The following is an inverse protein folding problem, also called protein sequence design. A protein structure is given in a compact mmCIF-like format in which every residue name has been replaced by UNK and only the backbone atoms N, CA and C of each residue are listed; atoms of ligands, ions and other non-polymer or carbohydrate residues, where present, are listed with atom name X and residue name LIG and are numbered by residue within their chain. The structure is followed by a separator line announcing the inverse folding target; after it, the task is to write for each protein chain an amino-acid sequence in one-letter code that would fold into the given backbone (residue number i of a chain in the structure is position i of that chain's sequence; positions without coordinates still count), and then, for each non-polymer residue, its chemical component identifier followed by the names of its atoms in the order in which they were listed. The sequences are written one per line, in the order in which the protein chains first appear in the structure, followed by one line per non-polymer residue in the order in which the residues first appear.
data_IF_833887163981
#
_entry.id   IF_833887163981
#
_cell.length_a   1.000
_cell.length_b   1.000
_cell.length_c   1.000
_cell.angle_alpha   90.00
_cell.angle_beta   90.00
_cell.angle_gamma   90.00
#
_symmetry.space_group_name_H-M   'P 1'
#
loop_
_entity.id
_entity.type
_entity.pdbx_description
1 polymer ?
#
# COMPACT_ATOMS: atom_id res chain seq x y z
N UNK A 1 24.00 -69.95 -25.04
CA UNK A 1 22.44 -69.04 -25.71
C UNK A 1 22.20 -68.14 -24.34
N UNK A 2 22.22 -66.92 -24.43
CA UNK A 2 21.64 -66.28 -23.64
C UNK A 2 19.80 -66.03 -23.85
N UNK A 3 18.51 -66.15 -22.74
CA UNK A 3 18.32 -64.92 -22.49
C UNK A 3 17.87 -65.03 -20.93
N UNK A 4 17.45 -63.70 -20.52
CA UNK A 4 16.79 -62.56 -20.63
C UNK A 4 16.61 -61.55 -19.25
N UNK A 5 16.46 -60.33 -19.66
CA UNK A 5 15.91 -59.34 -18.53
C UNK A 5 16.45 -58.71 -17.18
N UNK A 6 17.51 -57.83 -17.27
CA UNK A 6 17.57 -56.91 -16.41
C UNK A 6 16.55 -55.95 -15.48
N UNK A 7 16.23 -56.20 -14.79
CA UNK A 7 14.97 -54.68 -14.14
C UNK A 7 15.31 -53.60 -14.36
N UNK A 8 14.21 -53.28 -15.16
CA UNK A 8 14.37 -51.36 -15.46
C UNK A 8 13.65 -51.24 -14.46
N UNK A 9 14.56 -50.39 -13.65
CA UNK A 9 14.82 -49.38 -12.94
C UNK A 9 13.71 -48.07 -12.98
N UNK A 10 12.51 -47.94 -13.61
CA UNK A 10 12.07 -46.83 -13.83
C UNK A 10 12.07 -45.37 -12.84
N UNK A 11 13.05 -44.90 -13.06
CA UNK A 11 13.18 -43.24 -11.98
C UNK A 11 12.32 -42.54 -13.01
N UNK A 12 10.99 -42.32 -11.78
CA UNK A 12 10.00 -41.35 -12.10
C UNK A 12 11.07 -40.01 -11.61
N UNK A 13 11.20 -39.02 -12.63
CA UNK A 13 11.53 -37.76 -11.75
C UNK A 13 10.36 -36.68 -12.02
N UNK A 14 10.02 -36.60 -10.58
CA UNK A 14 8.77 -35.97 -10.61
C UNK A 14 9.17 -34.56 -9.96
N UNK A 15 9.45 -34.14 -11.82
CA UNK A 15 9.39 -32.43 -11.70
C UNK A 15 8.50 -31.66 -11.23
N UNK A 16 8.81 -31.40 -9.53
CA UNK A 16 7.93 -30.31 -8.93
C UNK A 16 8.27 -29.02 -9.20
N UNK A 17 7.87 -28.21 -9.89
CA UNK A 17 7.43 -27.12 -10.44
C UNK A 17 7.29 -25.93 -9.04
N UNK A 18 8.43 -25.78 -8.85
CA UNK A 18 8.70 -24.71 -7.75
C UNK A 18 7.97 -23.41 -8.58
N UNK A 19 6.68 -23.34 -8.45
CA UNK A 19 5.88 -21.64 -8.30
C UNK A 19 6.39 -21.07 -7.48
N UNK A 20 7.73 -20.51 -7.81
CA UNK A 20 8.13 -19.24 -6.97
C UNK A 20 7.01 -18.38 -7.08
N UNK A 21 6.02 -18.45 -6.52
CA UNK A 21 5.68 -16.84 -6.35
C UNK A 21 5.83 -15.78 -5.56
N UNK A 22 6.31 -15.08 -6.61
CA UNK A 22 7.27 -14.03 -6.17
C UNK A 22 6.35 -13.56 -5.19
N UNK A 23 6.75 -13.86 -3.38
CA UNK A 23 6.82 -13.03 -2.29
C UNK A 23 6.74 -11.79 -2.52
N UNK A 24 5.91 -10.58 -2.76
CA UNK A 24 5.85 -9.51 -2.67
C UNK A 24 6.37 -8.96 -1.11
N UNK A 25 7.39 -8.18 -1.19
CA UNK A 25 8.11 -8.18 -0.13
C UNK A 25 7.23 -7.26 0.35
N UNK A 26 6.90 -7.80 2.03
CA UNK A 26 6.31 -6.74 2.81
C UNK A 26 6.94 -6.00 3.42
N UNK A 27 7.14 -4.75 3.20
CA UNK A 27 7.83 -3.57 4.13
C UNK A 27 8.56 -2.62 3.31
N UNK A 28 8.93 -2.53 1.99
CA UNK A 28 9.21 -1.55 1.54
C UNK A 28 9.05 -0.15 0.84
N UNK A 29 7.19 -0.33 0.99
CA UNK A 29 6.16 1.02 0.38
C UNK A 29 5.75 1.41 1.54
N UNK A 30 4.88 2.85 0.46
CA UNK A 30 3.94 3.23 1.82
C UNK A 30 3.01 1.98 2.54
N UNK A 31 3.10 2.48 3.60
CA UNK A 31 2.16 2.09 4.84
C UNK A 31 0.99 2.46 5.11
N UNK A 32 -0.20 1.88 5.29
CA UNK A 32 -1.18 1.74 5.44
C UNK A 32 -1.91 1.45 6.93
N UNK A 33 -2.44 2.09 7.78
CA UNK A 33 -2.99 1.05 9.40
C UNK A 33 -4.41 1.95 9.60
N UNK A 34 -5.38 1.00 9.62
CA UNK A 34 -6.82 1.32 9.83
C UNK A 34 -7.05 0.42 11.27
N UNK A 35 -7.59 1.69 12.10
CA UNK A 35 -8.23 0.73 13.72
C UNK A 35 -6.99 -0.38 14.22
N UNK A 36 -5.59 -0.06 14.17
CA UNK A 36 -4.39 -0.71 14.35
C UNK A 36 -4.05 -1.80 13.24
N UNK A 37 -5.15 -2.15 12.61
CA UNK A 37 -4.94 -3.26 11.82
C UNK A 37 -4.17 -2.72 10.05
N UNK A 38 -2.98 -3.70 9.96
CA UNK A 38 -2.30 -3.21 9.07
C UNK A 38 -3.68 -3.24 7.14
N UNK A 39 -3.87 -2.73 6.47
CA UNK A 39 -4.70 -2.41 5.17
C UNK A 39 -3.79 -2.18 4.38
N UNK A 40 -2.78 -2.58 4.20
CA UNK A 40 -2.09 -2.25 3.26
C UNK A 40 -2.33 -3.21 1.42
N UNK A 41 -3.04 -3.85 1.37
CA UNK A 41 -3.88 -4.81 0.22
C UNK A 41 -4.96 -3.73 -0.37
N UNK A 42 -4.80 -2.06 0.49
CA UNK A 42 -6.28 -1.28 -0.15
C UNK A 42 -4.64 -0.21 -0.80
N UNK A 43 -4.01 -0.30 -0.94
CA UNK A 43 -3.35 0.60 -1.17
C UNK A 43 -2.73 0.66 -3.07
N UNK A 44 -2.97 1.13 -3.62
CA UNK A 44 -3.04 0.87 -5.42
C UNK A 44 -1.83 1.42 -5.88
N UNK A 45 -1.72 1.31 -6.94
CA UNK A 45 -0.50 1.93 -7.63
C UNK A 45 0.60 1.57 -6.77
N UNK A 46 0.90 0.64 -6.52
CA UNK A 46 2.51 0.37 -5.70
C UNK A 46 4.10 -0.01 -5.94
N UNK A 47 3.21 0.05 -7.41
CA UNK A 47 4.21 -0.54 -8.98
C UNK A 47 5.29 1.02 -8.65
N UNK A 48 6.81 0.41 -7.75
CA UNK A 48 7.75 1.66 -8.03
C UNK A 48 8.04 2.02 -9.42
N UNK A 49 7.73 3.12 -9.43
CA UNK A 49 8.62 4.34 -10.70
C UNK A 49 9.96 4.35 -10.52
N UNK A 50 10.78 3.37 -10.53
CA UNK A 50 12.56 3.38 -10.18
C UNK A 50 12.59 2.98 -11.60
N UNK A 51 12.94 4.22 -12.25
CA UNK A 51 13.84 4.05 -13.57
C UNK A 51 13.38 4.95 -14.65
N UNK A 52 14.23 6.49 -14.15
CA UNK A 52 14.50 6.73 -15.86
C UNK A 52 16.64 6.75 -15.45
N UNK A 53 17.26 6.04 -16.15
CA UNK A 53 18.22 5.68 -15.95
C UNK A 53 19.34 6.39 -17.08
N UNK A 54 18.46 8.41 -16.80
CA UNK A 54 19.61 8.53 -18.05
C UNK A 54 20.40 9.92 -17.52
N UNK A 55 20.90 10.50 -18.34
CA UNK A 55 21.70 11.31 -17.54
C UNK A 55 21.78 11.57 -16.22
N UNK A 56 20.68 12.21 -15.91
CA UNK A 56 19.99 13.31 -15.17
C UNK A 56 19.61 12.46 -13.26
N UNK A 57 20.21 10.82 -13.73
CA UNK A 57 20.02 10.08 -12.34
C UNK A 57 18.36 9.30 -11.91
N UNK A 58 18.64 9.21 -10.88
CA UNK A 58 17.34 8.04 -10.30
C UNK A 58 16.72 8.98 -9.39
N UNK A 59 15.49 9.10 -9.22
CA UNK A 59 15.10 10.24 -8.23
C UNK A 59 14.04 8.80 -7.33
N UNK A 60 14.60 8.51 -6.06
CA UNK A 60 14.59 8.00 -5.33
C UNK A 60 13.12 8.96 -4.49
N UNK A 61 11.91 8.10 -4.54
CA UNK A 61 11.05 9.26 -3.78
C UNK A 61 10.53 8.63 -2.68
N UNK A 62 10.49 9.69 -1.55
CA UNK A 62 10.08 9.34 -0.35
C UNK A 62 8.34 8.20 0.21
N UNK A 63 8.63 7.29 0.71
CA UNK A 63 6.93 6.50 1.12
C UNK A 63 6.59 7.09 2.33
N UNK A 64 5.09 7.72 2.25
CA UNK A 64 4.25 7.89 3.31
C UNK A 64 3.74 6.34 4.03
N UNK A 65 3.73 6.66 5.09
CA UNK A 65 2.68 6.14 6.18
C UNK A 65 1.61 6.91 6.92
N UNK A 66 0.53 6.24 6.55
CA UNK A 66 -0.79 6.78 6.45
C UNK A 66 -1.21 5.78 8.39
N UNK A 67 -1.94 6.38 9.54
CA UNK A 67 -2.69 5.85 10.26
C UNK A 67 -3.72 6.48 10.58
N UNK A 68 -4.56 5.48 10.35
CA UNK A 68 -6.13 6.24 10.56
C UNK A 68 -7.15 5.33 11.62
N UNK A 69 -7.75 5.98 12.55
CA UNK A 69 -9.09 5.63 13.41
C UNK A 69 -9.91 6.34 13.44
N UNK A 70 -10.72 5.02 13.80
CA UNK A 70 -12.45 5.93 14.10
C UNK A 70 -12.58 6.80 14.65
N UNK A 71 -13.59 7.26 14.85
CA UNK A 71 -13.93 8.46 16.86
C UNK A 71 -15.46 8.27 16.23
N UNK A 72 -15.74 7.39 17.27
CA UNK A 72 -17.53 7.44 17.21
C UNK A 72 -18.62 6.93 16.43
N UNK A 73 -17.62 6.09 15.22
CA UNK A 73 -18.53 5.77 13.97
C UNK A 73 -18.67 6.72 12.90
N UNK A 74 -18.46 8.26 13.18
CA UNK A 74 -19.22 9.20 12.38
C UNK A 74 -17.58 9.81 11.79
N UNK A 75 -16.62 9.86 12.70
CA UNK A 75 -14.99 10.23 12.10
C UNK A 75 -14.48 9.49 12.05
N UNK A 76 -13.31 9.69 11.27
CA UNK A 76 -12.05 9.48 11.66
C UNK A 76 -11.05 10.35 11.49
N UNK A 77 -10.19 9.74 12.12
CA UNK A 77 -8.52 10.61 12.61
C UNK A 77 -7.85 9.82 12.15
N UNK A 78 -6.67 10.96 11.54
CA UNK A 78 -5.63 10.48 10.21
C UNK A 78 -4.30 11.05 11.14
N UNK A 79 -2.86 10.36 11.04
CA UNK A 79 -1.71 10.54 11.27
C UNK A 79 -1.29 10.49 9.81
N UNK A 80 -0.13 11.40 9.13
CA UNK A 80 0.37 10.82 8.25
C UNK A 80 2.11 10.99 8.63
N UNK A 81 2.94 10.08 7.98
CA UNK A 81 4.76 10.04 8.50
C UNK A 81 5.25 9.66 7.37
N UNK A 82 6.42 9.84 7.65
CA UNK A 82 7.46 9.12 6.46
C UNK A 82 7.61 7.32 7.11
N UNK A 83 7.57 6.95 5.72
CA UNK A 83 7.81 5.41 6.51
C UNK A 83 9.15 5.33 7.17
N UNK A 84 10.19 5.68 6.46
CA UNK A 84 11.70 5.23 7.21
C UNK A 84 12.03 6.27 8.69
N UNK A 85 11.52 6.97 8.25
CA UNK A 85 11.97 8.23 9.59
C UNK A 85 11.11 8.64 10.89
N UNK A 86 9.40 7.91 10.64
CA UNK A 86 8.75 8.70 11.11
C UNK A 86 8.64 9.92 11.39
N UNK A 87 8.87 10.89 10.86
CA UNK A 87 8.98 12.03 10.65
C UNK A 87 7.56 12.43 10.54
N UNK A 88 6.58 13.26 10.87
CA UNK A 88 5.25 13.73 10.68
C UNK A 88 5.00 14.93 9.64
N UNK A 89 4.23 14.43 8.66
CA UNK A 89 4.67 15.36 7.08
C UNK A 89 3.18 16.49 7.83
N UNK A 90 3.46 17.68 7.71
CA UNK A 90 2.42 18.60 8.09
C UNK A 90 2.04 19.01 6.77
N UNK A 91 1.14 19.99 6.62
CA UNK A 91 0.14 19.94 5.42
C UNK A 91 0.46 19.36 4.09
N UNK A 92 0.58 18.12 4.66
CA UNK A 92 0.36 16.86 3.58
C UNK A 92 -0.98 17.23 3.39
N UNK A 93 -1.57 16.77 2.31
CA UNK A 93 -2.49 17.37 1.40
C UNK A 93 -3.44 15.69 1.14
N UNK A 94 -4.37 15.97 2.19
CA UNK A 94 -5.30 14.46 1.76
C UNK A 94 -6.68 14.75 0.83
N UNK A 95 -7.39 14.28 -0.16
CA UNK A 95 -8.01 14.12 -1.16
C UNK A 95 -8.96 13.12 -0.70
N UNK A 96 -10.23 12.98 -0.86
CA UNK A 96 -10.97 11.97 -0.47
C UNK A 96 -12.28 12.30 -1.57
N UNK A 97 -12.29 10.91 -2.63
CA UNK A 97 -13.72 10.93 -3.28
C UNK A 97 -14.24 10.14 -2.89
N UNK A 98 -15.56 10.39 -3.20
CA UNK A 98 -16.71 9.65 -2.19
C UNK A 98 -17.54 9.41 -3.44
N UNK A 99 -18.09 8.01 -2.81
CA UNK A 99 -19.18 7.28 -4.15
C UNK A 99 -20.08 7.88 -4.54
N UNK A 100 -20.76 8.83 -3.40
CA UNK A 100 -22.23 9.46 -3.31
C UNK A 100 -22.05 10.62 -2.83
N UNK A 101 -21.20 11.68 -3.35
CA UNK A 101 -21.14 12.81 -2.15
C UNK A 101 -19.86 13.80 -3.24
N UNK A 102 -19.74 14.92 -2.77
CA UNK A 102 -18.66 15.83 -2.93
C UNK A 102 -17.53 15.23 -2.61
N UNK A 103 -16.29 15.52 -3.48
CA UNK A 103 -14.77 15.21 -3.11
C UNK A 103 -14.32 16.33 -2.04
N UNK A 104 -13.75 16.03 -1.02
CA UNK A 104 -13.41 16.41 0.02
C UNK A 104 -11.64 16.96 -0.11
N UNK A 105 -11.52 17.60 0.36
CA UNK A 105 -9.75 18.12 0.28
C UNK A 105 -9.13 18.94 1.79
N UNK A 106 -8.37 18.50 2.24
CA UNK A 106 -7.86 18.66 3.91
C UNK A 106 -6.53 18.29 3.91
N UNK A 107 -5.88 19.39 4.54
CA UNK A 107 -3.83 19.71 4.86
C UNK A 107 -3.94 19.12 6.50
N UNK A 108 -2.98 18.54 6.40
CA UNK A 108 -2.49 18.23 7.52
C UNK A 108 -2.20 19.07 8.92
N UNK A 109 -1.93 18.78 9.92
CA UNK A 109 -1.97 20.00 10.80
C UNK A 109 -0.29 20.05 11.33
N UNK A 110 0.31 20.75 12.32
CA UNK A 110 1.83 20.67 12.89
C UNK A 110 2.12 19.29 13.37
N UNK A 111 1.25 18.66 13.74
CA UNK A 111 1.47 17.53 14.46
C UNK A 111 1.11 16.28 13.44
N UNK A 112 0.80 16.84 11.60
CA UNK A 112 0.47 15.89 11.13
C UNK A 112 -0.89 15.04 10.85
N UNK A 113 -2.03 15.23 11.63
CA UNK A 113 -2.95 15.22 11.94
C UNK A 113 -3.99 15.57 10.85
N UNK A 114 -4.81 14.56 10.93
CA UNK A 114 -6.21 15.03 10.35
C UNK A 114 -7.39 14.84 10.79
N UNK A 115 -8.67 15.01 10.48
CA UNK A 115 -9.86 14.84 10.88
C UNK A 115 -11.03 14.43 9.77
N UNK A 116 -11.54 13.27 9.08
CA UNK A 116 -12.11 13.21 8.33
C UNK A 116 -13.83 12.74 8.78
N UNK A 117 -14.79 13.32 7.98
CA UNK A 117 -15.88 12.27 8.03
C UNK A 117 -16.43 11.25 7.43
N UNK A 118 -17.21 9.99 8.37
CA UNK A 118 -17.40 8.96 7.93
C UNK A 118 -18.55 8.30 7.05
N UNK A 119 -19.34 9.55 7.34
CA UNK A 119 -21.10 9.52 6.37
C UNK A 119 -21.33 9.25 5.30
N UNK A 120 -19.95 9.38 4.59
CA UNK A 120 -20.32 8.91 3.25
C UNK A 120 -19.37 7.77 2.56
N UNK A 121 -19.43 6.43 2.10
CA UNK A 121 -18.72 5.55 1.20
C UNK A 121 -17.64 6.46 0.49
N UNK A 122 -16.58 5.61 0.80
CA UNK A 122 -14.89 6.14 0.22
C UNK A 122 -15.02 5.24 -1.07
N UNK A 123 -14.76 6.41 -2.20
CA UNK A 123 -14.47 5.33 -3.83
C UNK A 123 -12.63 5.36 -3.40
N UNK A 124 -11.69 6.57 -3.37
CA UNK A 124 -10.74 6.69 -2.71
C UNK A 124 -10.09 7.16 -2.13
N UNK A 125 -8.55 7.55 -1.39
CA UNK A 125 -8.30 8.72 -0.47
C UNK A 125 -6.86 8.75 -0.81
N UNK A 126 -6.51 10.06 -1.45
CA UNK A 126 -4.75 10.33 -1.83
C UNK A 126 -4.45 11.25 -0.78
N UNK A 127 -3.05 10.53 -0.52
CA UNK A 127 -1.79 11.81 0.28
C UNK A 127 -0.91 12.54 -0.71
N UNK A 128 -0.63 13.24 -0.63
CA UNK A 128 0.09 14.00 -1.18
C UNK A 128 0.86 14.90 -0.54
N UNK A 129 2.54 14.80 -0.83
CA UNK A 129 3.18 15.62 -0.29
C UNK A 129 4.44 15.69 -1.03
N UNK A 130 5.41 16.62 -0.98
CA UNK A 130 6.21 17.54 -1.90
C UNK A 130 7.74 16.34 -1.66
N UNK A 131 7.94 15.48 -2.68
CA UNK A 131 9.28 14.38 -2.36
C UNK A 131 9.18 13.35 -1.88
N UNK A 132 7.38 13.08 -1.81
CA UNK A 132 6.60 11.94 -1.18
C UNK A 132 6.52 11.63 -2.63
N UNK A 133 6.26 9.93 -3.21
CA UNK A 133 5.22 9.21 -3.94
C UNK A 133 3.71 9.61 -3.00
N UNK A 134 3.02 9.85 -4.25
CA UNK A 134 1.51 9.91 -3.73
C UNK A 134 0.98 8.27 -3.05
N UNK A 135 0.72 8.37 -1.62
CA UNK A 135 0.07 7.02 -1.29
C UNK A 135 -1.36 7.66 -1.82
N UNK A 136 -2.37 6.14 -2.69
CA UNK A 136 -3.19 6.02 -2.96
C UNK A 136 -4.14 4.87 -1.95
N UNK A 137 -5.26 5.00 -2.09
CA UNK A 137 -5.65 4.17 -1.58
C UNK A 137 -7.33 3.92 -1.67
N UNK A 138 -7.44 2.37 -1.99
CA UNK A 138 -9.18 2.27 -2.29
C UNK A 138 -10.31 1.94 -1.44
N UNK A 139 -11.01 2.69 -1.26
CA UNK A 139 -12.40 2.72 -0.85
C UNK A 139 -12.76 1.12 -0.45
N UNK A 140 -12.66 0.89 0.73
CA UNK A 140 -13.70 -0.44 0.90
C UNK A 140 -14.60 -0.86 1.95
N UNK A 141 -16.14 -0.89 1.88
CA UNK A 141 -17.05 -1.21 2.85
C UNK A 141 -16.06 -2.04 4.13
N UNK A 142 -16.43 -1.31 5.20
CA UNK A 142 -16.19 -1.30 6.37
C UNK A 142 -14.29 -1.59 7.09
N UNK A 143 -13.64 -0.93 5.78
CA UNK A 143 -12.17 -0.88 6.08
C UNK A 143 -11.71 0.24 5.90
N UNK A 144 -12.66 1.37 5.55
CA UNK A 144 -12.22 2.34 4.84
C UNK A 144 -13.03 3.84 4.71
N UNK A 145 -14.09 3.72 6.19
CA UNK A 145 -15.33 4.11 5.36
C UNK A 145 -16.04 2.78 4.82
#
# INVERSE_FOLDING_TARGET
MLPFLRSLTVLVIALSGSLAGAAQEKGKYATLFYNGKDCNQLIIDRFPQYGIAGRDGCVVQREIRLTLKDIDGQKAAGIVQDVETNELLRGARIKLKRKNGSDETIDTDAQGRFEVNTSSALKELQVYYVGYRTLKVKGSPGQLF
#
